data_IF_289610251336
#
_entry.id   IF_289610251336
#
_cell.length_a   1.000
_cell.length_b   1.000
_cell.length_c   1.000
_cell.angle_alpha   90.00
_cell.angle_beta   90.00
_cell.angle_gamma   90.00
#
_symmetry.space_group_name_H-M   'P 1'
#
loop_
_entity.id
_entity.type
_entity.pdbx_description
1 polymer ?
#
# COMPACT_ATOMS: atom_id res chain seq x y z
N UNK A 1 23.68 -22.69 7.41
CA UNK A 1 22.90 -21.12 8.00
C UNK A 1 21.75 -20.71 7.32
N UNK A 2 21.13 -20.18 7.60
CA UNK A 2 19.35 -19.77 7.59
C UNK A 2 19.49 -18.61 7.36
N UNK A 3 18.53 -18.54 6.14
CA UNK A 3 18.10 -17.35 5.35
C UNK A 3 17.09 -17.27 5.82
N UNK A 4 16.80 -15.33 6.83
CA UNK A 4 15.42 -15.35 7.56
C UNK A 4 15.15 -13.93 6.85
N UNK A 5 14.06 -14.39 6.04
CA UNK A 5 13.30 -13.21 5.69
C UNK A 5 12.81 -12.57 6.68
N UNK A 6 12.41 -11.08 7.11
CA UNK A 6 11.70 -9.99 7.75
C UNK A 6 10.75 -9.48 6.52
N UNK A 7 9.45 -9.85 6.96
CA UNK A 7 8.15 -9.47 6.56
C UNK A 7 8.16 -8.26 7.85
N UNK A 8 6.65 -7.20 6.78
CA UNK A 8 6.06 -6.29 7.62
C UNK A 8 4.57 -6.19 7.48
N UNK A 9 4.10 -6.38 8.59
CA UNK A 9 2.55 -6.38 8.94
C UNK A 9 2.16 -4.96 8.11
N UNK A 10 0.90 -5.30 7.96
CA UNK A 10 -0.10 -4.02 7.98
C UNK A 10 0.01 -3.18 9.36
N UNK A 11 0.08 -3.56 10.12
CA UNK A 11 -0.34 -3.39 11.82
C UNK A 11 1.27 -2.48 11.57
N UNK A 12 2.05 -3.32 11.30
CA UNK A 12 3.41 -2.40 11.31
C UNK A 12 3.56 -1.43 11.04
N UNK A 13 2.86 -0.63 9.80
CA UNK A 13 2.92 0.30 9.20
C UNK A 13 1.76 1.67 9.82
N UNK A 14 0.94 1.04 10.22
CA UNK A 14 -0.22 1.58 10.81
C UNK A 14 0.93 2.36 12.32
N UNK A 15 1.38 1.00 12.68
CA UNK A 15 1.88 1.93 14.05
C UNK A 15 2.94 3.02 13.52
N UNK A 16 3.89 2.47 12.54
CA UNK A 16 4.84 3.26 12.51
C UNK A 16 4.83 4.94 11.93
N UNK A 17 3.78 4.83 11.12
CA UNK A 17 3.01 5.97 10.11
C UNK A 17 2.20 6.67 11.22
N UNK A 18 1.45 6.31 12.19
CA UNK A 18 0.06 6.73 12.77
C UNK A 18 -1.18 6.67 11.51
N UNK A 19 -1.22 6.01 10.66
CA UNK A 19 -2.31 6.08 9.59
C UNK A 19 -4.01 5.85 10.47
N UNK A 20 -5.03 6.72 9.95
CA UNK A 20 -6.21 6.41 10.48
C UNK A 20 -6.80 4.93 9.87
N UNK A 21 -7.24 4.16 10.46
CA UNK A 21 -8.28 2.83 9.61
C UNK A 21 -9.23 3.30 9.63
N UNK A 22 -9.95 3.49 8.03
CA UNK A 22 -11.06 3.53 7.59
C UNK A 22 -11.86 2.15 7.56
N UNK A 23 -11.15 1.45 7.50
CA UNK A 23 -12.30 0.14 7.11
C UNK A 23 -10.57 -0.86 7.54
N UNK A 24 -11.14 -1.97 8.49
CA UNK A 24 -9.95 -2.65 8.79
C UNK A 24 -11.07 -3.91 9.31
N UNK A 25 -10.80 -4.91 8.19
CA UNK A 25 -11.49 -6.32 8.52
C UNK A 25 -11.06 -7.03 9.34
N UNK A 26 -11.49 -8.17 9.92
CA UNK A 26 -10.97 -8.95 10.79
C UNK A 26 -9.81 -9.27 10.61
N UNK A 27 -8.20 -9.18 11.54
CA UNK A 27 -6.93 -9.43 11.26
C UNK A 27 -6.32 -9.00 10.40
N UNK A 28 -6.69 -7.80 9.79
CA UNK A 28 -6.13 -7.29 9.07
C UNK A 28 -4.82 -6.64 9.23
N UNK A 29 -4.80 -6.37 10.37
CA UNK A 29 -3.17 -5.88 10.55
C UNK A 29 -1.98 -7.03 10.64
N UNK A 30 -2.64 -8.28 10.44
CA UNK A 30 -1.22 -9.34 10.08
C UNK A 30 -1.42 -9.68 8.39
N UNK A 31 -2.15 -8.19 7.67
CA UNK A 31 -1.75 -8.55 6.25
C UNK A 31 -0.63 -8.35 5.80
N UNK A 32 0.50 -9.40 5.23
CA UNK A 32 2.03 -9.08 5.20
C UNK A 32 2.11 -8.23 4.01
N UNK A 33 2.67 -7.33 4.18
CA UNK A 33 3.36 -6.72 2.86
C UNK A 33 4.73 -7.19 2.22
N UNK A 34 4.61 -7.52 0.94
CA UNK A 34 5.77 -8.45 0.28
C UNK A 34 6.44 -7.31 -0.68
N UNK A 35 6.03 -6.64 -1.16
CA UNK A 35 6.93 -5.19 -1.96
C UNK A 35 7.71 -4.29 -1.34
N UNK A 36 8.56 -3.51 -1.65
CA UNK A 36 9.63 -2.42 -1.54
C UNK A 36 8.77 -1.31 -2.46
N UNK A 37 7.66 -1.40 -2.75
CA UNK A 37 7.10 -0.40 -3.71
C UNK A 37 5.70 -0.14 -3.73
N UNK A 38 5.67 0.98 -3.88
CA UNK A 38 3.61 1.58 -3.99
C UNK A 38 3.67 2.05 -5.42
N UNK A 39 2.13 1.42 -5.46
CA UNK A 39 1.52 2.31 -6.90
C UNK A 39 0.26 3.09 -6.33
N UNK A 40 0.37 3.97 -7.71
CA UNK A 40 -1.04 4.78 -7.65
C UNK A 40 -2.30 4.06 -8.04
N UNK A 41 -3.37 4.47 -7.99
CA UNK A 41 -3.71 3.56 -8.84
C UNK A 41 -4.73 4.05 -9.99
N UNK A 42 -4.28 4.96 -10.70
CA UNK A 42 -4.80 5.50 -11.27
C UNK A 42 -4.98 4.86 -12.71
N UNK A 43 -4.70 4.56 -13.50
CA UNK A 43 -4.36 3.84 -14.60
C UNK A 43 -5.49 2.24 -14.28
N UNK A 44 -5.48 1.75 -12.78
CA UNK A 44 -6.50 0.74 -13.00
C UNK A 44 -7.78 1.38 -12.83
N UNK A 45 -7.52 2.38 -11.59
CA UNK A 45 -9.01 2.99 -11.38
C UNK A 45 -9.67 3.78 -13.22
N UNK A 46 -8.90 3.99 -14.34
CA UNK A 46 -9.12 4.11 -15.45
C UNK A 46 -9.59 2.89 -16.69
N UNK A 47 -9.19 1.16 -15.77
CA UNK A 47 -9.58 0.09 -16.51
C UNK A 47 -8.32 -0.24 -16.96
N UNK A 48 -7.35 0.14 -16.86
CA UNK A 48 -6.16 -0.22 -17.41
C UNK A 48 -5.09 -1.32 -16.14
N UNK A 49 -4.81 -2.40 -16.54
CA UNK A 49 -4.26 -3.45 -15.66
C UNK A 49 -2.71 -4.13 -16.11
N UNK A 50 -2.59 -3.64 -17.16
CA UNK A 50 -0.79 -4.45 -18.00
C UNK A 50 -0.26 -4.09 -16.77
N UNK A 51 0.66 -4.83 -16.84
CA UNK A 51 2.35 -4.93 -16.02
C UNK A 51 1.62 -4.46 -14.23
N UNK A 52 0.16 -4.55 -13.99
CA UNK A 52 -0.12 -4.52 -12.50
C UNK A 52 0.33 -5.06 -11.78
N UNK A 53 1.13 -4.77 -10.87
CA UNK A 53 1.40 -5.82 -9.57
C UNK A 53 0.74 -5.70 -8.14
N UNK A 54 -0.34 -6.79 -8.07
CA UNK A 54 -1.50 -6.38 -7.15
C UNK A 54 -0.90 -6.52 -5.69
N UNK A 55 0.92 -6.96 -5.66
CA UNK A 55 0.91 -7.10 -4.04
C UNK A 55 1.66 -5.88 -3.70
N UNK A 56 1.63 -4.13 -4.17
CA UNK A 56 2.37 -3.41 -3.87
C UNK A 56 1.13 -2.33 -2.80
N UNK A 57 1.37 -1.75 -1.81
CA UNK A 57 0.39 -1.11 -1.63
C UNK A 57 0.05 -0.15 -2.36
N UNK A 58 -1.62 0.24 -2.84
CA UNK A 58 -1.82 1.27 -3.51
C UNK A 58 -2.30 2.40 -2.21
N UNK A 59 -1.69 3.48 -3.30
CA UNK A 59 -1.70 4.52 -2.89
C UNK A 59 -3.07 5.84 -3.60
N UNK A 60 -4.06 6.07 -3.20
CA UNK A 60 -4.70 7.04 -3.91
C UNK A 60 -4.81 8.77 -3.30
N UNK A 61 -4.76 9.52 -4.10
CA UNK A 61 -4.43 11.08 -3.63
C UNK A 61 -5.56 11.98 -4.32
N UNK A 62 -5.38 13.11 -4.17
CA UNK A 62 -5.95 13.90 -4.99
C UNK A 62 -6.51 13.45 -6.52
N UNK A 63 -5.58 13.26 -7.06
CA UNK A 63 -5.79 13.14 -8.65
C UNK A 63 -6.84 12.25 -8.89
N UNK A 64 -6.50 10.60 -8.12
CA UNK A 64 -7.60 9.87 -8.62
C UNK A 64 -8.42 10.17 -8.20
N UNK A 65 -8.65 10.93 -6.90
CA UNK A 65 -9.91 10.76 -6.13
C UNK A 65 -11.24 11.77 -7.12
N UNK A 66 -10.30 12.60 -7.95
CA UNK A 66 -10.88 13.52 -8.75
C UNK A 66 -11.67 12.86 -9.83
N UNK A 67 -10.93 11.97 -10.60
CA UNK A 67 -10.99 11.23 -11.45
C UNK A 67 -12.16 10.46 -11.29
N UNK A 68 -12.24 9.70 -10.32
CA UNK A 68 -13.44 8.95 -9.97
C UNK A 68 -14.63 9.70 -9.20
N UNK A 69 -14.47 10.91 -8.92
CA UNK A 69 -15.73 11.81 -8.65
C UNK A 69 -16.48 12.32 -9.71
N UNK A 70 -15.39 12.16 -11.15
CA UNK A 70 -16.38 12.64 -12.25
C UNK A 70 -17.24 11.61 -12.66
N UNK A 71 -16.78 10.18 -12.00
CA UNK A 71 -17.59 8.81 -12.75
C UNK A 71 -19.21 9.00 -12.17
N UNK A 72 -20.23 8.28 -12.56
CA UNK A 72 -21.25 7.52 -12.32
C UNK A 72 -21.31 6.94 -10.63
N UNK A 73 -22.19 6.69 -10.01
CA UNK A 73 -22.05 5.88 -8.81
C UNK A 73 -21.74 4.76 -9.14
N UNK A 74 -22.64 3.95 -9.97
CA UNK A 74 -22.05 2.89 -10.81
C UNK A 74 -20.85 2.59 -11.32
N UNK A 75 -20.26 3.12 -12.12
CA UNK A 75 -19.06 3.09 -13.05
C UNK A 75 -18.18 3.57 -11.46
N UNK A 76 -18.21 4.34 -10.65
CA UNK A 76 -17.72 4.21 -9.47
C UNK A 76 -17.61 2.96 -9.01
N UNK A 77 -18.18 2.89 -8.37
CA UNK A 77 -18.52 1.50 -7.87
C UNK A 77 -17.73 0.50 -8.40
N UNK A 78 -17.92 -0.04 -9.80
CA UNK A 78 -17.32 -0.73 -10.48
C UNK A 78 -15.84 -0.86 -10.81
N UNK A 79 -15.02 0.83 -10.71
CA UNK A 79 -14.11 0.52 -10.44
C UNK A 79 -13.03 0.13 -9.36
N UNK A 80 -13.56 0.77 -8.32
CA UNK A 80 -13.08 -0.19 -7.44
C UNK A 80 -13.36 -1.73 -6.93
N UNK A 81 -14.63 -2.07 -7.40
CA UNK A 81 -14.48 -3.68 -7.54
C UNK A 81 -13.63 -4.28 -8.24
N UNK A 82 -13.26 -3.60 -9.50
CA UNK A 82 -12.24 -4.23 -9.93
C UNK A 82 -10.62 -4.06 -9.73
N UNK A 83 -10.71 -2.69 -8.93
CA UNK A 83 -9.23 -3.25 -8.43
C UNK A 83 -9.32 -3.76 -6.76
N UNK A 84 -10.22 -3.97 -6.01
CA UNK A 84 -9.54 -4.46 -4.53
C UNK A 84 -10.15 -6.42 -5.32
N UNK A 85 -10.69 -6.24 -6.24
CA UNK A 85 -10.74 -8.29 -7.19
C UNK A 85 -9.25 -8.65 -6.96
N UNK A 86 -8.30 -7.46 -7.36
CA UNK A 86 -6.84 -7.89 -7.43
C UNK A 86 -6.10 -8.66 -6.35
N UNK A 87 -6.59 -8.11 -5.39
CA UNK A 87 -6.31 -9.08 -3.88
C UNK A 87 -5.15 -8.00 -3.33
N UNK A 88 -5.26 -6.97 -4.06
CA UNK A 88 -4.52 -5.71 -3.43
C UNK A 88 -4.43 -5.61 -1.58
N UNK A 89 -2.84 -5.58 -0.86
CA UNK A 89 -3.42 -5.70 0.46
C UNK A 89 -3.68 -4.47 0.90
N UNK A 90 -3.97 -3.55 0.85
CA UNK A 90 -4.65 -1.99 1.20
C UNK A 90 -4.84 -1.47 0.18
N UNK A 91 -5.54 0.16 0.18
CA UNK A 91 -6.10 1.54 -0.23
C UNK A 91 -5.34 1.71 1.33
N UNK A 92 -4.65 3.32 0.79
CA UNK A 92 -4.60 4.12 1.71
C UNK A 92 -4.37 5.40 1.10
N UNK A 93 -5.34 6.23 1.57
CA UNK A 93 -6.03 7.79 0.98
C UNK A 93 -4.79 8.60 1.74
N UNK A 94 -4.54 9.44 0.91
CA UNK A 94 -3.35 10.64 1.46
C UNK A 94 -3.88 11.38 1.53
N UNK A 95 -3.79 12.76 1.99
CA UNK A 95 -4.25 14.14 2.13
C UNK A 95 -5.40 14.43 2.65
N UNK A 96 -5.77 13.43 3.57
CA UNK A 96 -6.79 13.54 4.30
C UNK A 96 -8.40 13.41 3.66
N UNK A 97 -8.24 12.63 2.13
CA UNK A 97 -9.60 12.75 1.62
C UNK A 97 -10.38 11.90 1.95
N UNK A 98 -11.50 12.23 2.22
CA UNK A 98 -12.73 11.26 2.26
C UNK A 98 -12.74 10.02 1.43
N UNK A 99 -13.57 9.03 2.24
CA UNK A 99 -13.50 7.77 1.24
C UNK A 99 -14.92 8.45 0.27
N UNK A 100 -15.19 7.09 -0.53
CA UNK A 100 -16.51 7.33 -1.36
C UNK A 100 -17.14 6.52 -1.07
N UNK A 101 -18.52 6.43 -0.95
CA UNK A 101 -19.25 5.15 -0.28
C UNK A 101 -19.12 4.03 -1.32
N UNK A 102 -18.71 4.15 -2.75
CA UNK A 102 -18.66 3.38 -3.41
C UNK A 102 -17.26 2.43 -2.71
N UNK A 103 -16.59 3.38 -2.87
CA UNK A 103 -15.04 2.69 -2.34
C UNK A 103 -15.44 1.62 -0.89
N UNK A 104 -15.62 2.09 -0.06
CA UNK A 104 -15.99 1.50 1.02
C UNK A 104 -16.63 0.08 0.91
N UNK A 105 -17.99 0.32 0.23
CA UNK A 105 -18.77 -0.46 -0.15
C UNK A 105 -17.77 -1.71 -0.58
N UNK A 106 -17.16 -1.35 -2.01
CA UNK A 106 -16.48 -2.29 -2.72
C UNK A 106 -14.91 -3.20 -1.84
N UNK A 107 -14.68 -2.36 -0.84
CA UNK A 107 -13.48 -2.96 -0.19
C UNK A 107 -14.22 -3.64 1.19
N UNK A 108 -15.42 -3.52 1.95
CA UNK A 108 -15.66 -4.31 2.40
C UNK A 108 -16.37 -5.89 2.02
N UNK A 109 -16.50 -5.76 0.75
CA UNK A 109 -17.17 -6.92 0.24
C UNK A 109 -16.37 -7.87 -0.31
N UNK A 110 -14.68 -6.95 -0.32
CA UNK A 110 -13.61 -7.93 -0.66
C UNK A 110 -13.19 -8.21 0.45
N UNK A 111 -13.10 -7.42 1.61
CA UNK A 111 -12.00 -7.64 2.60
C UNK A 111 -10.70 -6.58 2.61
N UNK A 112 -10.52 -5.52 2.01
CA UNK A 112 -9.72 -4.91 1.39
C UNK A 112 -9.76 -3.84 2.42
N UNK A 113 -8.82 -3.42 3.47
CA UNK A 113 -8.32 -2.36 4.39
C UNK A 113 -8.08 -1.44 3.81
N UNK A 114 -8.85 0.05 4.47
CA UNK A 114 -8.45 1.39 4.23
C UNK A 114 -8.26 2.07 5.03
N UNK A 115 -6.85 2.84 4.87
CA UNK A 115 -6.31 3.53 5.60
C UNK A 115 -6.28 4.62 5.60
N UNK A 116 -6.01 5.72 5.98
CA UNK A 116 -6.06 7.07 5.39
C UNK A 116 -4.95 7.71 5.94
N UNK A 117 -4.34 9.05 5.93
CA UNK A 117 -3.42 9.87 6.15
C UNK A 117 -3.36 11.23 5.52
N UNK A 118 -2.89 12.11 6.64
CA UNK A 118 -3.33 14.27 6.07
C UNK A 118 -2.06 14.38 5.71
N UNK A 119 -0.74 13.26 5.49
CA UNK A 119 0.70 13.46 4.48
C UNK A 119 0.19 13.80 3.01
N UNK A 120 1.15 14.62 2.69
CA UNK A 120 0.88 14.79 0.92
C UNK A 120 1.13 13.38 0.36
N UNK A 121 0.71 12.69 -0.71
CA UNK A 121 0.98 11.69 -1.70
C UNK A 121 2.57 11.60 -2.08
N UNK A 122 3.52 12.38 -2.25
CA UNK A 122 4.66 12.29 -2.52
C UNK A 122 5.17 12.14 -1.32
N UNK A 123 5.28 12.68 -0.10
CA UNK A 123 5.69 12.56 0.62
C UNK A 123 5.44 11.28 1.51
N UNK A 124 4.45 10.71 1.81
CA UNK A 124 4.02 9.42 2.02
C UNK A 124 4.79 8.41 1.56
N UNK A 125 4.34 8.54 -0.25
CA UNK A 125 5.16 7.33 -0.58
C UNK A 125 6.69 7.36 -0.40
N UNK A 126 7.36 8.70 -0.68
CA UNK A 126 8.72 8.41 -0.10
C UNK A 126 9.05 7.43 0.99
N UNK A 127 8.13 8.10 2.04
CA UNK A 127 8.71 7.52 3.54
C UNK A 127 8.55 6.35 3.69
N UNK A 128 7.52 5.57 3.06
CA UNK A 128 7.05 3.96 3.25
C UNK A 128 7.79 3.16 2.05
N UNK A 129 8.25 4.00 0.69
CA UNK A 129 8.81 2.86 0.24
C UNK A 129 10.49 2.96 0.99
N UNK A 130 11.23 3.81 1.38
CA UNK A 130 12.45 3.95 2.44
C UNK A 130 12.40 2.96 3.33
N UNK A 131 11.07 3.04 4.16
CA UNK A 131 11.03 2.10 5.28
C UNK A 131 10.55 0.72 4.98
N UNK A 132 10.19 0.90 4.03
CA UNK A 132 9.43 -1.05 3.10
C UNK A 132 11.36 -1.68 2.74
N UNK A 133 12.21 -0.53 2.13
CA UNK A 133 13.85 -1.25 1.55
C UNK A 133 14.46 -1.57 2.73
N UNK A 134 14.44 -0.96 3.93
CA UNK A 134 15.10 -0.95 5.15
C UNK A 134 14.39 -2.44 5.47
N UNK A 135 13.03 -2.61 5.77
CA UNK A 135 12.30 -3.74 6.46
C UNK A 135 12.58 -5.20 5.99
N UNK A 136 12.09 -5.11 4.33
CA UNK A 136 12.09 -6.20 3.20
C UNK A 136 13.92 -6.30 2.93
N UNK A 137 14.22 -5.74 3.06
CA UNK A 137 15.87 -6.36 2.96
C UNK A 137 16.33 -7.94 3.45
N UNK A 138 16.73 -8.87 2.59
CA UNK A 138 17.48 -9.85 3.03
C UNK A 138 18.39 -9.93 4.07
N UNK A 139 18.14 -10.07 5.05
CA UNK A 139 18.95 -10.53 5.85
C UNK A 139 19.05 -12.15 6.21
N UNK A 140 20.70 -12.17 6.08
CA UNK A 140 21.64 -13.09 6.56
C UNK A 140 22.68 -13.14 7.62
N UNK A 141 22.04 -13.67 8.78
CA UNK A 141 23.15 -13.89 10.25
C UNK A 141 24.71 -14.58 9.27
N UNK A 142 25.42 -14.22 9.36
CA UNK A 142 26.84 -14.63 8.95
C UNK A 142 27.54 -14.44 10.16
N UNK A 143 28.69 -15.69 10.26
CA UNK A 143 29.48 -15.60 11.75
C UNK A 143 30.64 -14.93 11.40
N UNK A 144 30.73 -14.19 12.12
CA UNK A 144 31.96 -13.49 12.16
C UNK A 144 32.22 -12.48 10.61
N UNK A 145 31.28 -12.62 10.02
CA UNK A 145 31.15 -11.52 8.85
C UNK A 145 30.99 -10.30 9.55
N UNK A 146 31.61 -9.38 8.83
CA UNK A 146 31.28 -7.98 8.66
C UNK A 146 30.78 -7.55 7.50
N UNK A 147 30.52 -7.77 7.30
CA UNK A 147 30.03 -7.30 6.05
C UNK A 147 29.21 -5.83 5.61
N UNK A 148 29.39 -5.94 5.44
CA UNK A 148 28.95 -5.02 5.29
C UNK A 148 29.47 -3.75 4.84
N UNK A 149 29.32 -3.47 4.65
CA UNK A 149 29.33 -2.97 4.98
C UNK A 149 29.11 -1.71 4.51
N UNK A 150 28.70 -1.38 4.08
CA UNK A 150 28.61 -0.94 3.31
C UNK A 150 28.91 -0.47 2.80
N UNK A 151 28.99 0.27 2.03
CA UNK A 151 28.86 0.46 1.16
C UNK A 151 28.88 1.92 0.68
N UNK A 152 29.14 1.99 0.36
CA UNK A 152 29.10 2.63 0.47
C UNK A 152 28.49 3.12 -0.24
N UNK A 153 29.08 3.67 -0.42
CA UNK A 153 28.20 4.58 -0.95
C UNK A 153 29.09 5.40 -1.73
N UNK A 154 29.06 5.17 -1.87
CA UNK A 154 29.01 5.74 -2.48
C UNK A 154 28.49 5.80 -3.33
N UNK A 155 28.59 6.13 -3.35
CA UNK A 155 28.28 6.16 -3.92
C UNK A 155 28.18 6.03 -3.96
#
# INVERSE_FOLDING_TARGET
MQLKEFGVSLGDLIHEFNFEVVYGPEGFEKTEITKDDVNRPGLQLAGFFDYFDPNRIQIMGKVESSYVEGLSSEERRSRFDRLFETGIPVLLLSRNIDVFPECLAAAQEDGVPILRTNEFTSTIMSVIVAFLKVKLAPRVTLHGCLLYTSPSPRD
#
